data_IF_766661160740
#
_entry.id   IF_766661160740
#
_cell.length_a   1.000
_cell.length_b   1.000
_cell.length_c   1.000
_cell.angle_alpha   90.00
_cell.angle_beta   90.00
_cell.angle_gamma   90.00
#
_symmetry.space_group_name_H-M   'P 1'
#
loop_
_entity.id
_entity.type
_entity.pdbx_description
1 polymer ?
#
# COMPACT_ATOMS: atom_id res chain seq x y z
N UNK A 1 -0.18 -23.43 10.09
CA UNK A 1 0.64 -23.59 9.35
C UNK A 1 0.85 -22.37 7.74
N UNK A 2 1.74 -22.06 7.91
CA UNK A 2 2.10 -20.62 7.07
C UNK A 2 1.48 -21.12 5.68
N UNK A 3 0.28 -20.70 5.22
CA UNK A 3 -0.17 -20.53 3.19
C UNK A 3 0.74 -20.21 2.95
N UNK A 4 2.17 -20.69 1.65
CA UNK A 4 2.39 -20.68 0.70
C UNK A 4 1.36 -19.97 -0.18
N UNK A 5 1.35 -18.67 -0.20
CA UNK A 5 1.15 -17.69 -1.04
C UNK A 5 1.49 -17.97 -2.30
N UNK A 6 1.40 -18.55 -3.62
CA UNK A 6 2.24 -18.67 -5.04
C UNK A 6 2.38 -16.85 -5.48
N UNK A 7 2.17 -16.31 -4.91
CA UNK A 7 2.02 -14.75 -5.33
C UNK A 7 3.10 -14.35 -4.98
N UNK A 8 4.27 -13.72 -5.49
CA UNK A 8 5.44 -12.60 -4.67
C UNK A 8 4.69 -11.49 -5.09
N UNK A 9 4.87 -10.67 -3.85
CA UNK A 9 4.43 -9.10 -4.14
C UNK A 9 5.93 -9.03 -4.28
N UNK A 10 6.03 -7.69 -5.72
CA UNK A 10 7.38 -6.69 -5.58
C UNK A 10 7.66 -5.66 -4.32
N UNK A 11 8.78 -5.01 -4.25
CA UNK A 11 8.70 -4.04 -3.41
C UNK A 11 8.21 -2.86 -4.03
N UNK A 12 7.79 -1.45 -3.22
CA UNK A 12 7.46 -0.05 -3.75
C UNK A 12 7.94 0.54 -5.25
N UNK A 13 9.02 0.13 -5.17
CA UNK A 13 9.46 0.49 -6.52
C UNK A 13 8.95 -0.16 -7.69
N UNK A 14 8.93 -1.62 -7.39
CA UNK A 14 8.40 -2.41 -8.22
C UNK A 14 6.58 -2.31 -8.20
N UNK A 15 6.06 -1.64 -7.00
CA UNK A 15 4.58 -1.26 -7.42
C UNK A 15 4.58 0.65 -8.48
N UNK A 16 6.13 0.73 -8.17
CA UNK A 16 5.70 2.06 -9.04
C UNK A 16 5.72 1.99 -10.59
N UNK A 17 6.46 1.26 -11.09
CA UNK A 17 7.44 1.41 -12.09
C UNK A 17 6.65 0.17 -12.91
N UNK A 18 5.94 -1.57 -12.35
CA UNK A 18 5.39 -2.36 -13.33
C UNK A 18 3.33 -2.71 -12.03
N UNK A 19 3.67 -2.77 -11.45
CA UNK A 19 2.15 -3.33 -10.83
C UNK A 19 1.10 -1.66 -11.39
N UNK A 20 1.34 -0.79 -10.69
CA UNK A 20 0.41 0.40 -10.75
C UNK A 20 0.13 0.80 -12.22
N UNK A 21 0.95 0.94 -13.56
CA UNK A 21 0.68 0.65 -14.12
C UNK A 21 0.40 -0.46 -15.10
N UNK A 22 0.35 -1.52 -14.80
CA UNK A 22 -0.21 -2.12 -15.25
C UNK A 22 -1.87 -2.89 -15.01
N UNK A 23 -1.99 -2.13 -13.53
CA UNK A 23 -3.27 -2.19 -13.21
C UNK A 23 -4.01 -1.13 -13.39
N UNK A 24 -3.73 0.38 -13.52
CA UNK A 24 -4.24 1.20 -14.19
C UNK A 24 -4.61 1.00 -15.96
N UNK A 25 -3.95 0.17 -16.37
CA UNK A 25 -3.86 0.31 -17.97
C UNK A 25 -5.18 -0.95 -18.31
N UNK A 26 -4.91 -2.06 -17.25
CA UNK A 26 -6.69 -3.14 -17.10
C UNK A 26 -7.73 -2.84 -16.37
N UNK A 27 -7.77 -1.65 -15.31
CA UNK A 27 -8.50 -1.28 -14.79
C UNK A 27 -9.06 0.31 -14.76
N UNK A 28 -8.32 1.42 -15.01
CA UNK A 28 -8.74 2.18 -15.47
C UNK A 28 -7.43 3.23 -14.44
N UNK A 29 -7.82 4.44 -15.03
CA UNK A 29 -6.74 5.33 -14.12
C UNK A 29 -7.79 6.24 -13.09
N UNK A 30 -6.70 7.39 -12.45
CA UNK A 30 -7.28 8.29 -11.71
C UNK A 30 -7.78 9.13 -12.41
N UNK A 31 -9.17 9.44 -11.88
CA UNK A 31 -10.10 10.50 -12.71
C UNK A 31 -11.11 10.27 -13.92
N UNK A 32 -11.03 8.87 -14.10
CA UNK A 32 -11.57 8.62 -15.32
C UNK A 32 -12.94 8.12 -14.88
N UNK A 33 -13.58 8.56 -15.88
CA UNK A 33 -15.71 8.60 -15.77
C UNK A 33 -15.70 7.47 -15.72
N UNK A 34 -16.36 6.89 -15.31
CA UNK A 34 -17.34 5.15 -15.33
C UNK A 34 -17.82 4.69 -16.70
N UNK A 35 -18.59 6.38 -17.06
CA UNK A 35 -19.08 5.85 -18.70
C UNK A 35 -17.97 5.85 -19.49
N UNK A 36 -16.55 5.83 -19.60
CA UNK A 36 -15.47 5.51 -20.52
C UNK A 36 -15.10 4.36 -20.00
N UNK A 37 -15.76 3.62 -19.27
CA UNK A 37 -14.49 2.17 -18.97
C UNK A 37 -15.80 1.68 -18.83
N UNK A 38 -15.05 0.08 -19.94
CA UNK A 38 -15.57 -0.60 -20.08
C UNK A 38 -16.28 -1.83 -19.22
N UNK A 39 -17.47 -2.57 -19.48
CA UNK A 39 -18.37 -3.67 -18.76
C UNK A 39 -17.43 -4.28 -17.21
N UNK A 40 -16.72 -4.53 -17.92
CA UNK A 40 -15.06 -5.54 -17.05
C UNK A 40 -14.64 -4.91 -16.03
N UNK A 41 -14.13 -3.62 -16.65
CA UNK A 41 -13.35 -2.39 -15.46
C UNK A 41 -14.46 -2.08 -14.52
N UNK A 42 -15.41 -2.03 -14.74
CA UNK A 42 -16.65 -1.04 -13.98
C UNK A 42 -16.62 -1.84 -13.17
N UNK A 43 -16.96 -3.73 -13.51
CA UNK A 43 -17.25 -4.91 -12.82
C UNK A 43 -15.68 -5.02 -11.59
N UNK A 44 -14.56 -4.74 -12.32
CA UNK A 44 -13.53 -5.04 -11.67
C UNK A 44 -13.68 -3.88 -10.42
N UNK A 45 -13.63 -2.29 -10.71
CA UNK A 45 -13.43 -1.25 -9.28
C UNK A 45 -14.89 -1.71 -8.43
N UNK A 46 -16.14 -2.24 -9.10
CA UNK A 46 -17.07 -2.47 -8.04
C UNK A 46 -16.93 -3.76 -7.11
N UNK A 47 -16.12 -4.72 -7.25
CA UNK A 47 -15.66 -5.62 -5.86
C UNK A 47 -14.45 -5.27 -5.73
N UNK A 48 -13.48 -4.23 -6.17
CA UNK A 48 -12.53 -3.55 -5.24
C UNK A 48 -12.60 -2.42 -4.13
N UNK A 49 -14.03 -1.70 -4.37
CA UNK A 49 -14.63 -1.32 -3.88
C UNK A 49 -15.58 -1.84 -2.44
N UNK A 50 -15.61 -3.15 -2.40
CA UNK A 50 -16.37 -3.97 -1.78
C UNK A 50 -15.12 -4.55 -0.72
N UNK A 51 -14.33 -4.87 -1.66
CA UNK A 51 -13.52 -6.11 -1.00
C UNK A 51 -12.26 -4.54 0.16
N UNK A 52 -12.23 -3.18 -0.23
CA UNK A 52 -11.74 -2.11 0.40
C UNK A 52 -11.98 -2.19 1.73
N UNK A 53 -13.54 -2.20 1.73
CA UNK A 53 -14.67 -2.03 3.28
C UNK A 53 -14.84 -3.10 3.86
N UNK A 54 -14.02 -4.11 3.62
CA UNK A 54 -14.56 -5.32 4.13
C UNK A 54 -13.13 -6.20 4.83
N UNK A 55 -12.99 -6.88 5.72
CA UNK A 55 -12.08 -8.12 5.91
C UNK A 55 -12.11 -8.90 4.88
N UNK A 56 -11.10 -10.10 5.01
CA UNK A 56 -10.96 -10.89 4.48
C UNK A 56 -12.68 -12.03 4.03
N UNK A 57 -13.11 -12.35 2.95
CA UNK A 57 -14.42 -12.47 2.39
C UNK A 57 -14.30 -13.77 1.30
N UNK A 58 -15.20 -14.48 1.35
CA UNK A 58 -15.59 -15.68 0.28
C UNK A 58 -15.92 -14.70 -1.19
N UNK A 59 -15.90 -15.14 -2.38
CA UNK A 59 -16.68 -14.61 -3.15
C UNK A 59 -18.33 -14.94 -3.41
N UNK A 60 -18.44 -15.80 -2.60
CA UNK A 60 -20.39 -15.66 -1.98
C UNK A 60 -20.70 -14.89 -0.83
N UNK A 61 -19.59 -14.24 0.04
CA UNK A 61 -20.20 -13.47 0.74
C UNK A 61 -19.96 -12.08 0.29
N UNK A 62 -18.94 -11.82 -0.27
CA UNK A 62 -18.63 -10.73 -1.42
C UNK A 62 -19.84 -10.06 -1.96
N UNK A 63 -20.59 -11.52 -3.02
CA UNK A 63 -21.41 -11.52 -3.84
C UNK A 63 -22.93 -10.92 -3.07
N UNK A 64 -22.88 -11.40 -1.94
CA UNK A 64 -24.00 -10.89 -1.51
C UNK A 64 -24.11 -9.90 -0.82
N UNK A 65 -23.04 -9.31 -0.50
CA UNK A 65 -23.06 -7.65 -0.10
C UNK A 65 -24.02 -7.14 -0.92
N UNK A 66 -23.66 -7.20 -2.39
CA UNK A 66 -24.25 -6.82 -3.62
C UNK A 66 -25.45 -7.31 -4.11
N UNK A 67 -26.14 -8.21 -3.68
CA UNK A 67 -27.24 -8.85 -4.16
C UNK A 67 -27.97 -9.60 -2.78
N UNK A 68 -28.48 -9.23 -1.49
CA UNK A 68 -28.64 -9.68 -0.36
C UNK A 68 -29.92 -10.58 -0.58
N UNK A 69 -30.82 -10.25 -1.42
CA UNK A 69 -32.25 -10.98 -0.81
C UNK A 69 -32.71 -11.91 -1.90
N UNK A 70 -32.05 -11.40 -3.91
CA UNK A 70 -32.49 -12.55 -4.59
C UNK A 70 -30.85 -13.41 -4.42
N UNK A 71 -31.49 -14.80 -4.06
CA UNK A 71 -30.94 -16.28 -4.63
C UNK A 71 -30.52 -17.00 -6.12
N UNK A 72 -31.03 -15.96 -7.19
CA UNK A 72 -30.76 -16.41 -8.70
C UNK A 72 -29.61 -15.65 -9.03
N UNK A 73 -29.94 -14.07 -8.98
CA UNK A 73 -28.94 -13.20 -9.44
C UNK A 73 -27.56 -13.58 -7.99
N UNK A 74 -27.53 -13.53 -7.23
CA UNK A 74 -26.37 -13.97 -6.00
C UNK A 74 -25.93 -15.07 -6.61
N UNK A 75 -26.32 -16.24 -7.26
CA UNK A 75 -25.24 -17.39 -8.11
C UNK A 75 -24.35 -16.91 -9.12
N UNK A 76 -25.25 -16.08 -9.82
CA UNK A 76 -24.73 -15.05 -11.17
C UNK A 76 -23.21 -13.86 -10.58
N UNK A 77 -23.93 -13.74 -9.91
CA UNK A 77 -23.00 -12.68 -9.30
C UNK A 77 -21.59 -13.20 -8.66
N UNK A 78 -21.43 -14.43 -7.62
CA UNK A 78 -20.55 -14.82 -7.38
C UNK A 78 -19.96 -15.66 -8.35
N UNK A 79 -20.44 -16.01 -9.78
CA UNK A 79 -20.07 -16.67 -10.59
C UNK A 79 -19.13 -15.21 -11.62
N UNK A 80 -19.51 -14.19 -11.47
CA UNK A 80 -18.83 -13.22 -12.17
C UNK A 80 -17.77 -12.85 -10.68
N UNK A 81 -18.19 -12.79 -10.00
CA UNK A 81 -16.68 -12.33 -8.89
C UNK A 81 -15.59 -13.05 -8.71
N UNK A 82 -15.74 -14.36 -8.79
CA UNK A 82 -14.76 -15.93 -8.99
C UNK A 82 -14.02 -15.78 -10.34
N UNK A 83 -14.90 -15.39 -11.30
CA UNK A 83 -14.19 -14.70 -12.61
C UNK A 83 -13.10 -13.94 -12.41
N UNK A 84 -13.75 -12.34 -12.04
CA UNK A 84 -12.94 -11.38 -11.51
C UNK A 84 -11.35 -11.88 -10.81
N UNK A 85 -12.01 -12.63 -9.32
CA UNK A 85 -10.51 -12.74 -8.81
C UNK A 85 -9.71 -13.59 -8.83
N UNK A 86 -10.19 -14.87 -9.90
CA UNK A 86 -8.94 -15.78 -9.68
C UNK A 86 -8.64 -16.09 -11.62
N UNK A 87 -9.77 -15.21 -12.05
CA UNK A 87 -9.55 -15.57 -13.85
C UNK A 87 -10.46 -16.63 -14.23
N UNK A 88 -9.92 -17.32 -15.34
CA UNK A 88 -10.95 -18.07 -16.26
C UNK A 88 -9.68 -18.68 -17.13
N UNK A 89 -9.77 -19.88 -17.04
CA UNK A 89 -9.56 -20.60 -18.64
C UNK A 89 -10.18 -21.16 -19.63
N UNK A 90 -10.19 -20.73 -20.32
CA UNK A 90 -11.09 -21.10 -21.82
C UNK A 90 -10.03 -21.48 -22.50
N UNK A 91 -10.49 -22.97 -23.33
CA UNK A 91 -9.94 -23.55 -24.41
C UNK A 91 -8.00 -23.63 -24.18
N UNK A 92 -7.46 -23.67 -23.34
CA UNK A 92 -6.21 -23.64 -22.80
C UNK A 92 -5.75 -22.32 -22.27
N UNK A 93 -6.39 -21.02 -22.94
CA UNK A 93 -5.74 -20.25 -22.20
C UNK A 93 -6.03 -19.56 -21.02
N UNK A 94 -5.27 -19.04 -20.10
CA UNK A 94 -6.13 -18.22 -18.64
C UNK A 94 -5.58 -16.80 -18.64
N UNK A 95 -6.85 -16.61 -18.66
CA UNK A 95 -7.58 -14.69 -18.75
C UNK A 95 -7.13 -14.83 -17.29
N UNK A 96 -6.33 -13.62 -17.01
CA UNK A 96 -5.86 -13.25 -15.38
C UNK A 96 -6.71 -12.53 -15.13
N UNK A 97 -6.83 -13.31 -13.83
CA UNK A 97 -7.55 -12.21 -12.53
C UNK A 97 -7.04 -10.99 -11.74
N UNK A 98 -7.91 -10.35 -10.69
CA UNK A 98 -7.11 -9.63 -9.93
C UNK A 98 -6.15 -10.19 -8.86
N UNK A 99 -6.15 -11.52 -8.94
CA UNK A 99 -5.13 -11.71 -7.98
C UNK A 99 -3.90 -12.22 -8.75
N UNK A 100 -3.96 -12.14 -10.27
CA UNK A 100 -3.11 -12.80 -11.06
C UNK A 100 -1.92 -11.13 -11.18
N UNK A 101 -2.74 -10.09 -10.96
CA UNK A 101 -1.96 -8.62 -11.13
C UNK A 101 -1.50 -8.43 -9.33
N UNK A 102 -1.62 -9.16 -8.61
CA UNK A 102 -1.44 -8.68 -7.12
C UNK A 102 -2.17 -7.81 -6.77
N UNK A 103 -3.42 -7.52 -6.97
CA UNK A 103 -4.40 -6.29 -6.12
C UNK A 103 -4.84 -7.19 -5.21
N UNK A 104 -5.40 -9.06 -5.16
CA UNK A 104 -5.86 -9.44 -4.06
C UNK A 104 -4.79 -10.38 -3.56
N UNK A 105 -5.25 -11.06 -2.70
CA UNK A 105 -4.68 -12.46 -2.55
C UNK A 105 -5.33 -13.05 -1.67
N UNK A 106 -5.28 -14.04 -1.28
CA UNK A 106 -6.16 -15.17 -0.73
C UNK A 106 -5.44 -15.71 0.81
N UNK A 107 -6.46 -14.82 1.85
CA UNK A 107 -6.11 -15.25 3.16
C UNK A 107 -7.32 -16.05 3.95
N UNK A 108 -6.89 -17.27 4.16
CA UNK A 108 -7.57 -18.11 4.98
C UNK A 108 -8.94 -18.78 3.97
N UNK A 109 -9.13 -19.74 4.35
CA UNK A 109 -10.36 -19.92 4.49
C UNK A 109 -12.39 -20.22 5.70
N UNK A 110 -12.77 -20.29 4.17
CA UNK A 110 -14.30 -20.74 5.29
C UNK A 110 -14.41 -21.88 5.31
N UNK A 111 -14.88 -22.15 6.50
CA UNK A 111 -15.70 -23.86 6.63
C UNK A 111 -17.17 -23.83 7.03
N UNK A 112 -17.70 -22.68 6.79
CA UNK A 112 -19.17 -22.43 7.42
C UNK A 112 -20.31 -23.25 5.86
N UNK A 113 -19.98 -22.90 4.99
CA UNK A 113 -20.93 -24.34 4.25
C UNK A 113 -20.16 -25.18 2.92
N UNK A 114 -18.80 -25.31 4.05
CA UNK A 114 -17.83 -26.24 2.65
C UNK A 114 -16.50 -25.52 3.03
N UNK A 115 -15.52 -26.11 2.17
CA UNK A 115 -13.89 -25.00 2.45
C UNK A 115 -13.98 -24.24 0.90
N UNK A 116 -14.01 -23.03 1.36
CA UNK A 116 -14.02 -22.08 0.82
C UNK A 116 -12.93 -20.73 0.48
N UNK A 117 -12.20 -20.39 -0.24
CA UNK A 117 -10.87 -19.34 -0.22
C UNK A 117 -11.57 -18.19 0.22
N UNK A 118 -10.98 -17.50 1.18
CA UNK A 118 -11.31 -16.15 1.55
C UNK A 118 -10.33 -15.61 0.82
N UNK A 119 -10.63 -13.90 0.76
CA UNK A 119 -9.80 -12.82 -0.45
C UNK A 119 -9.75 -11.56 0.65
N UNK A 120 -8.83 -10.65 0.47
CA UNK A 120 -9.08 -9.21 0.34
C UNK A 120 -7.97 -8.62 -0.43
N UNK A 121 -8.00 -7.57 -0.55
CA UNK A 121 -6.83 -6.88 -1.29
C UNK A 121 -5.44 -6.89 -0.41
N UNK A 122 -4.26 -7.18 -1.61
CA UNK A 122 -3.02 -6.97 -1.32
C UNK A 122 -2.87 -5.41 -0.44
N UNK A 123 -1.64 -5.08 0.34
CA UNK A 123 -1.01 -3.77 0.29
C UNK A 123 -1.72 -3.00 -1.33
N UNK A 124 -0.95 -3.77 -2.23
CA UNK A 124 -0.98 -3.07 -3.92
C UNK A 124 -2.45 -2.92 -4.32
N UNK A 125 -3.56 -3.67 -4.00
CA UNK A 125 -5.03 -3.23 -3.97
C UNK A 125 -5.39 -2.16 -3.49
N UNK A 126 -4.75 -2.00 -1.79
CA UNK A 126 -5.29 -1.27 -0.93
C UNK A 126 -4.63 0.75 -1.47
N UNK A 127 -3.64 0.48 -2.05
CA UNK A 127 -3.23 1.49 -3.11
C UNK A 127 -3.61 1.86 -4.25
N UNK A 128 -3.78 1.11 -4.79
CA UNK A 128 -4.91 1.02 -6.28
C UNK A 128 -5.90 1.90 -5.79
N UNK A 129 -6.65 1.35 -5.02
CA UNK A 129 -7.74 1.91 -4.71
C UNK A 129 -7.55 3.16 -4.19
N UNK A 130 -7.10 3.32 -3.17
CA UNK A 130 -6.88 4.77 -3.03
C UNK A 130 -6.41 5.84 -3.31
N UNK A 131 -5.81 5.34 -5.02
CA UNK A 131 -5.43 5.97 -6.29
C UNK A 131 -6.15 6.20 -7.54
N UNK A 132 -7.02 5.17 -7.95
CA UNK A 132 -7.84 5.35 -8.87
C UNK A 132 -9.59 5.04 -8.09
N UNK A 133 -9.93 5.18 -7.49
CA UNK A 133 -11.44 4.99 -6.67
C UNK A 133 -11.90 6.28 -6.40
N UNK A 134 -11.22 7.21 -6.08
CA UNK A 134 -11.19 8.48 -5.48
C UNK A 134 -12.18 8.68 -4.15
N UNK A 135 -11.57 7.86 -3.33
CA UNK A 135 -12.01 7.75 -1.98
C UNK A 135 -12.15 9.41 -0.96
N UNK A 136 -13.02 9.22 -0.29
CA UNK A 136 -12.77 10.34 0.46
C UNK A 136 -12.34 10.27 1.95
N UNK A 137 -11.70 11.18 2.35
CA UNK A 137 -11.27 10.78 3.78
C UNK A 137 -11.54 9.56 4.67
N UNK A 138 -13.10 9.62 4.77
CA UNK A 138 -14.19 8.68 5.80
C UNK A 138 -14.17 7.63 4.98
N UNK A 139 -13.74 7.84 3.72
CA UNK A 139 -13.58 6.31 3.00
C UNK A 139 -12.13 5.79 3.41
N UNK A 140 -10.89 6.17 3.62
CA UNK A 140 -9.97 6.13 3.96
C UNK A 140 -9.45 5.30 5.19
N UNK A 141 -10.61 6.27 6.07
CA UNK A 141 -10.55 5.74 7.75
C UNK A 141 -11.06 4.24 7.55
N UNK A 142 -12.10 3.93 6.85
CA UNK A 142 -12.64 2.69 7.11
C UNK A 142 -11.73 1.85 6.19
N UNK A 143 -10.81 2.15 5.42
CA UNK A 143 -10.16 0.83 5.09
C UNK A 143 -8.98 0.69 5.85
N UNK A 144 -8.83 1.61 6.78
CA UNK A 144 -7.79 1.26 7.43
C UNK A 144 -7.64 0.82 9.05
N UNK A 145 -9.47 1.02 9.06
CA UNK A 145 -9.66 0.07 9.96
C UNK A 145 -9.79 -1.30 9.71
N UNK A 146 -10.02 -1.82 8.65
CA UNK A 146 -10.41 -2.80 7.88
C UNK A 146 -8.86 -3.52 7.87
N UNK A 147 -7.71 -2.76 7.58
CA UNK A 147 -6.69 -3.28 6.92
C UNK A 147 -5.52 -2.83 7.94
N UNK A 148 -6.08 -3.13 9.01
CA UNK A 148 -5.36 -2.42 10.58
C UNK A 148 -4.20 -3.42 10.83
N UNK A 149 -4.69 -4.97 11.07
CA UNK A 149 -3.32 -5.69 11.00
C UNK A 149 -2.52 -5.88 10.21
N UNK A 150 -3.02 -5.12 9.09
CA UNK A 150 -1.79 -5.94 7.25
C UNK A 150 -0.91 -4.87 7.55
N UNK A 151 -1.07 -3.40 7.87
CA UNK A 151 -0.28 -2.32 7.52
C UNK A 151 -0.47 -1.58 9.07
N UNK A 152 0.27 -2.63 10.16
CA UNK A 152 -0.01 -2.24 12.10
C UNK A 152 0.36 -1.10 12.40
N UNK A 153 1.78 -0.74 11.51
CA UNK A 153 2.23 0.75 11.94
C UNK A 153 1.66 2.02 11.64
N UNK A 154 1.10 1.84 10.46
CA UNK A 154 0.26 3.24 9.66
C UNK A 154 -1.12 2.91 9.96
N UNK A 155 -1.78 1.66 9.72
CA UNK A 155 -3.20 1.42 9.78
C UNK A 155 -3.77 0.97 10.83
N UNK A 156 -2.77 0.54 11.76
CA UNK A 156 -2.90 -0.39 13.19
C UNK A 156 -2.80 0.57 14.17
N UNK A 157 -2.07 1.82 14.10
CA UNK A 157 -2.33 3.14 14.97
C UNK A 157 -2.96 4.10 13.78
N UNK A 158 -3.93 4.23 13.06
CA UNK A 158 -4.90 5.12 12.22
C UNK A 158 -5.11 6.08 13.19
N UNK A 159 -6.68 5.97 14.06
CA UNK A 159 -6.64 7.03 15.09
C UNK A 159 -6.02 7.50 15.85
N UNK A 160 -4.65 6.74 16.49
CA UNK A 160 -3.63 7.49 17.42
C UNK A 160 -2.67 8.20 16.42
N UNK A 161 -2.20 7.94 15.40
CA UNK A 161 -1.19 9.12 14.30
C UNK A 161 -2.56 10.35 13.77
N UNK A 162 -3.56 10.05 13.59
CA UNK A 162 -4.70 10.95 12.93
C UNK A 162 -4.94 12.16 14.49
N UNK A 163 -4.94 11.56 15.63
CA UNK A 163 -4.72 12.71 17.09
C UNK A 163 -3.55 13.29 16.88
N UNK A 164 -3.06 12.80 16.78
CA UNK A 164 -1.23 13.98 16.56
C UNK A 164 -0.93 14.62 15.01
N UNK A 165 -1.16 14.15 14.19
CA UNK A 165 -0.98 15.05 12.46
C UNK A 165 -2.15 15.45 11.81
N UNK A 166 -3.41 15.21 12.48
CA UNK A 166 -4.36 15.70 11.42
C UNK A 166 -4.68 15.02 10.60
N UNK A 167 -5.09 15.58 9.18
CA UNK A 167 -5.27 15.77 7.75
C UNK A 167 -3.72 15.15 7.53
N UNK A 168 -2.66 15.66 7.59
CA UNK A 168 -1.60 14.76 7.09
C UNK A 168 -1.28 13.35 6.99
N UNK A 169 -2.15 12.75 7.92
CA UNK A 169 -2.44 11.08 7.61
C UNK A 169 -2.83 10.85 6.27
N UNK A 170 -3.51 11.33 5.46
CA UNK A 170 -3.68 11.35 4.53
C UNK A 170 -2.78 11.43 2.97
N UNK A 171 -1.58 11.86 3.56
CA UNK A 171 -0.09 12.03 2.66
C UNK A 171 0.08 10.42 2.32
N UNK A 172 -0.78 9.20 2.94
CA UNK A 172 -1.08 7.87 2.05
C UNK A 172 -1.37 8.27 0.64
N UNK A 173 -2.14 9.16 0.30
CA UNK A 173 -2.44 9.68 -1.17
C UNK A 173 -1.10 9.38 -1.92
N UNK A 174 -0.06 9.93 -1.79
CA UNK A 174 0.70 10.34 -2.36
C UNK A 174 1.62 8.76 -2.96
N UNK A 175 1.74 7.98 -2.04
CA UNK A 175 2.00 6.95 -2.19
C UNK A 175 1.53 6.18 -2.86
N UNK A 176 0.17 6.06 -2.50
CA UNK A 176 -1.07 5.52 -3.59
C UNK A 176 -0.60 5.91 -5.10
N UNK A 177 0.00 7.11 -5.74
CA UNK A 177 0.21 7.86 -6.65
C UNK A 177 1.54 7.16 -7.26
N UNK A 178 2.09 6.32 -6.92
CA UNK A 178 3.51 5.97 -6.92
C UNK A 178 4.37 7.17 -6.44
N UNK A 179 4.17 8.39 -6.18
CA UNK A 179 5.00 9.17 -5.44
C UNK A 179 6.29 8.63 -4.61
N UNK A 180 6.97 8.20 -5.07
CA UNK A 180 8.25 7.35 -3.51
C UNK A 180 9.16 8.99 -3.23
N UNK A 181 9.07 9.87 -3.13
CA UNK A 181 9.79 10.90 -2.81
C UNK A 181 11.32 10.97 -2.90
N UNK A 182 11.61 9.55 -3.73
CA UNK A 182 12.89 9.59 -4.00
C UNK A 182 14.03 10.53 -5.02
N UNK A 183 13.15 12.01 -5.21
CA UNK A 183 14.08 13.00 -6.41
C UNK A 183 15.04 13.77 -5.31
N UNK A 184 16.21 13.41 -5.74
CA UNK A 184 17.51 14.57 -4.65
C UNK A 184 17.00 16.20 -4.97
N UNK A 185 16.27 16.42 -5.59
CA UNK A 185 15.79 17.64 -5.54
C UNK A 185 14.53 18.20 -4.96
N UNK A 186 14.23 17.56 -4.36
CA UNK A 186 13.22 17.77 -3.05
C UNK A 186 13.98 18.81 -1.94
N UNK A 187 13.37 19.39 -2.36
CA UNK A 187 13.81 20.30 -1.17
C UNK A 187 13.13 20.77 0.11
N UNK A 188 14.05 20.29 1.52
CA UNK A 188 12.72 20.37 2.01
C UNK A 188 13.65 21.48 3.54
N UNK A 189 13.22 21.82 4.53
CA UNK A 189 14.05 22.95 5.48
C UNK A 189 15.05 21.85 5.95
N UNK A 190 16.19 23.35 6.24
CA UNK A 190 17.65 22.78 6.94
C UNK A 190 17.47 21.85 7.90
N UNK A 191 18.54 20.78 8.49
CA UNK A 191 18.77 20.03 9.39
C UNK A 191 17.69 18.44 8.82
N UNK A 192 16.84 18.22 8.26
CA UNK A 192 16.12 17.22 7.83
C UNK A 192 16.60 16.18 6.77
N UNK A 193 17.21 15.24 7.10
CA UNK A 193 17.87 14.33 6.15
C UNK A 193 16.98 13.21 5.35
N UNK A 194 15.82 14.37 4.46
CA UNK A 194 14.52 13.83 4.11
C UNK A 194 15.05 13.01 2.79
N UNK A 195 16.09 13.26 1.93
CA UNK A 195 16.40 12.49 0.70
C UNK A 195 17.34 11.37 0.95
N UNK A 196 18.00 11.68 2.10
CA UNK A 196 19.18 10.34 2.76
C UNK A 196 17.99 9.42 3.40
N UNK A 197 17.21 9.83 4.13
CA UNK A 197 16.36 8.18 4.00
C UNK A 197 15.38 8.14 3.56
N UNK A 198 14.60 8.51 2.23
CA UNK A 198 13.61 8.44 1.58
C UNK A 198 14.46 7.36 0.72
N UNK A 199 15.69 7.82 0.35
CA UNK A 199 16.80 7.00 -0.61
C UNK A 199 17.28 5.50 0.65
N UNK A 200 17.18 5.80 1.46
CA UNK A 200 17.65 4.59 1.93
C UNK A 200 16.40 3.15 2.14
N UNK A 201 14.81 4.35 2.02
CA UNK A 201 14.22 3.36 2.35
C UNK A 201 14.29 2.22 1.18
N UNK A 202 14.38 2.87 -0.43
CA UNK A 202 14.44 2.16 -1.36
C UNK A 202 15.81 1.20 -1.34
N UNK A 203 16.94 1.91 -1.14
CA UNK A 203 18.40 1.00 -0.84
C UNK A 203 17.70 -0.65 -0.02
N UNK A 204 17.50 -0.34 1.28
CA UNK A 204 17.15 -1.38 2.38
C UNK A 204 16.55 -1.99 1.46
N UNK A 205 15.84 -2.04 0.91
CA UNK A 205 14.45 -3.16 0.07
C UNK A 205 15.03 -3.49 -1.56
N UNK A 206 15.66 -2.93 -1.81
CA UNK A 206 16.56 -2.64 -3.27
C UNK A 206 16.83 -4.38 -4.08
N UNK A 207 16.91 -5.25 -2.95
CA UNK A 207 16.89 -6.85 -3.14
C UNK A 207 15.30 -7.03 -3.64
N UNK A 208 14.83 -7.12 -2.76
CA UNK A 208 13.48 -7.37 -2.72
C UNK A 208 12.21 -6.85 -3.86
N UNK A 209 13.38 -6.85 -5.30
CA UNK A 209 12.52 -5.74 -6.33
C UNK A 209 11.63 -6.92 -6.61
N UNK A 210 11.40 -7.95 -6.79
CA UNK A 210 10.24 -8.88 -7.99
C UNK A 210 10.30 -9.86 -6.19
N UNK A 211 9.99 -9.78 -5.48
CA UNK A 211 9.79 -10.46 -4.49
C UNK A 211 10.09 -10.12 -2.87
N UNK A 212 9.22 -9.38 -1.94
CA UNK A 212 9.02 -9.33 -0.79
C UNK A 212 7.79 -10.29 -0.19
N UNK A 213 8.23 -10.40 1.25
CA UNK A 213 6.72 -10.45 2.00
C UNK A 213 5.78 -9.78 2.44
N UNK A 214 4.68 -9.86 2.28
CA UNK A 214 3.62 -8.63 2.68
C UNK A 214 3.57 -7.76 4.12
N UNK A 215 4.63 -8.59 5.22
CA UNK A 215 5.10 -8.20 6.14
C UNK A 215 6.03 -6.92 6.07
N UNK A 216 7.22 -7.51 4.98
CA UNK A 216 8.38 -6.54 4.59
C UNK A 216 7.77 -5.30 3.79
N UNK A 217 6.99 -6.18 2.68
CA UNK A 217 6.36 -4.34 2.38
C UNK A 217 5.30 -3.41 3.45
N UNK A 218 4.79 -4.34 4.50
CA UNK A 218 3.90 -3.36 4.76
C UNK A 218 5.42 -2.38 5.83
N UNK A 219 6.60 -2.59 6.06
CA UNK A 219 7.60 -2.09 6.83
C UNK A 219 7.69 -1.20 5.96
N UNK A 220 8.02 -1.77 4.75
CA UNK A 220 8.81 -0.38 3.50
C UNK A 220 7.53 0.31 3.56
N UNK A 221 6.10 0.29 3.18
CA UNK A 221 5.47 1.38 3.06
C UNK A 221 5.45 2.35 4.57
N UNK A 222 5.52 1.88 5.95
CA UNK A 222 5.75 2.25 6.78
C UNK A 222 6.87 3.02 6.97
N UNK A 223 7.98 2.48 6.55
CA UNK A 223 8.83 3.85 6.57
C UNK A 223 9.43 4.85 5.60
N UNK A 224 8.56 4.31 4.69
CA UNK A 224 8.01 6.18 3.64
C UNK A 224 6.94 6.77 4.28
N UNK A 225 5.90 6.29 5.10
CA UNK A 225 4.94 7.28 5.58
C UNK A 225 5.35 7.64 6.83
N UNK A 226 6.29 7.26 7.38
CA UNK A 226 6.85 8.31 8.74
C UNK A 226 8.03 9.05 7.92
N UNK A 227 8.85 8.95 7.59
CA UNK A 227 9.43 10.04 6.82
C UNK A 227 9.21 10.82 5.86
N UNK A 228 7.98 10.33 4.99
CA UNK A 228 6.71 11.62 4.27
C UNK A 228 6.41 12.67 5.05
N UNK A 229 6.59 12.60 6.58
CA UNK A 229 5.89 13.33 7.67
C UNK A 229 7.06 14.22 8.02
N UNK A 230 7.87 13.98 7.66
CA UNK A 230 9.20 15.11 7.71
C UNK A 230 9.14 16.10 6.68
N UNK A 231 8.52 15.39 5.14
CA UNK A 231 8.30 16.80 4.47
C UNK A 231 7.88 18.13 4.68
N UNK A 232 8.23 18.87 4.51
CA UNK A 232 8.45 20.13 4.90
C UNK A 232 8.91 21.27 3.64
N UNK A 233 7.90 21.71 2.66
CA UNK A 233 9.04 22.30 1.89
C UNK A 233 9.20 23.83 2.03
N UNK A 234 10.58 23.75 1.41
CA UNK A 234 11.32 25.55 1.66
C UNK A 234 10.35 26.23 1.40
N UNK A 235 9.43 27.30 1.96
CA UNK A 235 8.94 28.38 1.17
C UNK A 235 7.58 28.66 2.37
N UNK A 236 7.05 27.63 2.82
CA UNK A 236 5.59 27.29 3.74
C UNK A 236 5.91 28.50 5.02
N UNK A 237 5.19 29.36 5.79
CA UNK A 237 5.46 30.07 6.33
C UNK A 237 5.61 29.48 8.29
N UNK A 238 6.01 27.64 8.04
CA UNK A 238 5.84 27.63 9.40
C UNK A 238 6.98 27.55 9.81
N UNK A 239 7.08 27.87 11.31
CA UNK A 239 7.65 27.99 12.72
C UNK A 239 8.75 27.06 12.44
N UNK A 240 10.44 27.65 12.72
CA UNK A 240 11.63 27.27 12.89
C UNK A 240 11.45 25.40 13.20
N UNK A 241 12.23 25.25 11.73
CA UNK A 241 12.36 23.44 11.69
C UNK A 241 13.28 22.70 12.79
N UNK A 242 12.08 21.83 13.69
CA UNK A 242 13.36 21.17 14.75
C UNK A 242 13.69 19.78 14.06
N UNK A 243 14.20 19.68 12.75
CA UNK A 243 14.62 18.54 12.26
C UNK A 243 13.79 17.69 12.38
N UNK A 244 14.43 16.30 12.58
CA UNK A 244 14.14 14.79 13.07
C UNK A 244 12.61 15.19 14.09
N UNK A 245 12.99 16.00 15.08
CA UNK A 245 12.20 16.26 16.14
C UNK A 245 10.91 16.76 15.83
N UNK A 246 10.88 16.84 14.71
CA UNK A 246 9.17 17.16 14.01
C UNK A 246 8.26 16.13 14.52
N UNK A 247 8.61 14.73 14.81
CA UNK A 247 8.28 13.60 15.13
C UNK A 247 8.56 13.26 16.01
N UNK A 248 8.98 13.83 17.52
CA UNK A 248 8.97 13.48 18.71
C UNK A 248 7.31 13.70 19.50
N UNK A 249 6.33 14.29 18.86
CA UNK A 249 4.78 14.44 18.86
C UNK A 249 4.25 13.32 18.54
N UNK A 250 4.70 12.13 17.23
CA UNK A 250 4.28 11.48 16.64
C UNK A 250 4.35 10.06 17.97
N UNK A 251 5.61 10.09 18.25
CA UNK A 251 5.89 9.18 19.32
C UNK A 251 6.47 9.11 20.39
N UNK A 252 5.15 10.42 20.99
CA UNK A 252 5.58 10.75 22.30
C UNK A 252 5.03 9.63 23.42
N UNK A 253 3.68 8.84 22.94
CA UNK A 253 3.08 7.95 23.66
C UNK A 253 3.35 6.16 23.35
N UNK A 254 4.45 6.08 22.36
CA UNK A 254 4.22 5.00 21.42
C UNK A 254 6.05 4.78 21.22
N UNK A 255 6.48 4.40 22.34
CA UNK A 255 7.78 3.69 22.59
C UNK A 255 8.05 2.97 21.90
N UNK A 256 7.64 2.29 21.22
CA UNK A 256 7.75 0.43 19.96
C UNK A 256 8.17 1.21 19.19
N UNK A 257 7.33 2.29 18.76
CA UNK A 257 6.85 2.50 16.93
C UNK A 257 8.38 3.97 17.19
N UNK A 258 8.47 4.72 18.28
CA UNK A 258 9.93 5.61 18.32
C UNK A 258 11.09 4.37 18.65
N UNK A 259 11.16 3.31 19.36
CA UNK A 259 12.34 2.92 18.98
C UNK A 259 12.37 1.91 17.90
N UNK A 260 11.60 1.23 16.84
CA UNK A 260 11.30 1.00 15.33
C UNK A 260 11.92 2.10 14.47
N UNK A 261 11.59 2.83 14.63
CA UNK A 261 11.95 3.77 13.92
C UNK A 261 13.22 4.69 13.94
N UNK A 262 13.46 4.64 15.51
CA UNK A 262 15.22 4.98 15.49
C UNK A 262 16.04 4.32 14.93
N UNK A 263 15.89 3.01 15.26
CA UNK A 263 16.79 1.65 14.60
C UNK A 263 16.83 2.15 13.12
N UNK A 264 15.51 2.61 12.14
CA UNK A 264 15.76 2.44 10.83
C UNK A 264 16.92 4.08 10.66
N UNK A 265 16.55 4.94 11.50
CA UNK A 265 17.36 5.99 11.46
C UNK A 265 19.15 6.03 11.37
N UNK A 266 19.36 5.02 12.75
CA UNK A 266 20.78 4.66 12.57
C UNK A 266 21.23 4.19 11.73
N UNK A 267 20.45 2.82 10.99
CA UNK A 267 20.86 2.14 9.76
C UNK A 267 20.79 2.96 8.70
N UNK A 268 20.30 4.06 8.53
CA UNK A 268 20.76 5.23 7.59
C UNK A 268 21.92 5.62 7.99
N UNK A 269 22.37 6.41 8.95
CA UNK A 269 23.13 7.02 9.36
C UNK A 269 24.43 6.06 8.94
N UNK A 270 24.60 5.13 9.50
CA UNK A 270 25.42 3.61 9.22
C UNK A 270 25.98 3.69 7.90
N UNK A 271 24.64 3.24 7.14
CA UNK A 271 24.93 3.23 5.38
C UNK A 271 26.15 4.59 5.17
N UNK A 272 25.29 5.93 5.15
CA UNK A 272 25.74 7.16 4.37
C UNK A 272 27.16 6.90 4.88
N UNK A 273 27.60 7.24 6.38
CA UNK A 273 28.68 7.21 6.54
C UNK A 273 29.85 6.30 6.35
N UNK A 274 29.62 4.73 5.82
CA UNK A 274 30.44 4.01 5.15
C UNK A 274 30.35 4.38 3.95
N UNK A 275 29.73 4.67 3.37
CA UNK A 275 29.49 5.22 1.45
C UNK A 275 30.67 6.23 1.59
N UNK A 276 30.63 7.19 2.76
CA UNK A 276 31.67 8.29 1.97
C UNK A 276 32.84 7.96 2.73
N UNK A 277 32.95 7.01 3.71
CA UNK A 277 34.30 6.18 4.07
C UNK A 277 34.71 5.48 2.73
N UNK A 278 34.08 4.84 1.84
CA UNK A 278 34.69 4.18 0.53
C UNK A 278 35.07 5.22 -0.25
N UNK A 279 34.38 6.28 -0.44
CA UNK A 279 34.74 7.25 -1.16
C UNK A 279 35.88 7.80 -1.11
N UNK A 280 36.05 8.79 0.15
CA UNK A 280 37.58 8.86 0.70
C UNK A 280 38.51 7.89 0.80
N UNK A 281 38.32 6.64 0.40
CA UNK A 281 39.44 5.61 -0.04
C UNK A 281 39.71 5.36 -1.37
N UNK A 282 38.64 6.07 -2.70
CA UNK A 282 38.95 5.32 -3.39
C UNK A 282 39.66 6.42 -4.04
N UNK A 283 40.84 6.57 -3.54
CA UNK A 283 41.87 7.85 -4.06
C UNK A 283 42.31 8.20 -5.85
N UNK A 284 41.24 8.71 -6.08
CA UNK A 284 41.39 9.31 -7.90
C UNK A 284 42.50 10.25 -7.85
N UNK A 285 43.23 9.49 -7.99
CA UNK A 285 44.83 10.53 -8.51
C UNK A 285 44.42 10.77 -10.24
#
# INVERSE_FOLDING_TARGET
MPFESDFALGNLQNYKMYLRPNAHLHYGTPGEQKSKLNKHQQNVQTLLKIMSKNESLTTWDLAKISIPNDMAKLREREKIYRRLLVGRKDNGKHSDGILDLGLAIKDGKSLKTGIADKYRLSLYGILYCIDVLDFSNNEIDKIAEKYSKVLPKVFGKWDYLKSKIGDRIYGIKLLANGLLADNPQIQVQPGIPFYELMSYVHIKYQRNFESISEEQLAEQISYWFYTNLLYNPVGKNNSKSNGIKSLDAVFEDDHDLKKWFLIFFRDTIKYYQQRYSVLKKSDVK
#
